data_IF_444642372696
#
_entry.id   IF_444642372696
#
_cell.length_a   1.000
_cell.length_b   1.000
_cell.length_c   1.000
_cell.angle_alpha   90.00
_cell.angle_beta   90.00
_cell.angle_gamma   90.00
#
_symmetry.space_group_name_H-M   'P 1'
#
loop_
_entity.id
_entity.type
_entity.pdbx_description
1 polymer ?
#
# COMPACT_ATOMS: atom_id res chain seq x y z
N UNK A 1 -10.46 47.44 -16.68
CA UNK A 1 -9.38 47.01 -16.01
C UNK A 1 -9.55 45.62 -14.95
N UNK A 2 -8.93 44.98 -15.27
CA UNK A 2 -9.36 43.05 -14.72
C UNK A 2 -9.04 43.58 -13.55
N UNK A 3 -9.67 42.24 -12.65
CA UNK A 3 -9.27 41.55 -11.69
C UNK A 3 -10.28 40.56 -11.10
N UNK A 4 -10.37 39.79 -12.36
CA UNK A 4 -11.19 37.80 -11.38
C UNK A 4 -10.46 37.69 -10.63
N UNK A 5 -10.55 37.40 -9.48
CA UNK A 5 -9.84 36.55 -8.05
C UNK A 5 -9.22 34.89 -8.83
N UNK A 6 -8.12 34.56 -8.06
CA UNK A 6 -8.07 33.58 -8.50
C UNK A 6 -8.49 32.30 -8.44
N UNK A 7 -8.13 31.08 -9.24
CA UNK A 7 -8.74 30.34 -9.56
C UNK A 7 -7.84 29.11 -8.37
N UNK A 8 -8.10 28.79 -7.26
CA UNK A 8 -7.55 27.63 -6.47
C UNK A 8 -7.34 26.14 -7.07
N UNK A 9 -6.49 26.20 -7.46
CA UNK A 9 -5.98 24.62 -7.74
C UNK A 9 -6.53 23.59 -7.63
N UNK A 10 -8.35 23.11 -8.07
CA UNK A 10 -8.48 21.77 -7.68
C UNK A 10 -7.49 20.91 -7.57
N UNK A 11 -6.60 19.75 -6.77
CA UNK A 11 -6.61 19.00 -6.82
C UNK A 11 -7.47 18.22 -7.62
N UNK A 12 -7.09 17.56 -8.82
CA UNK A 12 -7.24 16.53 -10.05
C UNK A 12 -7.40 15.34 -8.79
N UNK A 13 -8.47 14.85 -7.90
CA UNK A 13 -9.12 13.81 -7.77
C UNK A 13 -9.22 12.97 -8.49
N UNK A 14 -8.28 12.36 -9.09
CA UNK A 14 -8.49 10.79 -9.78
C UNK A 14 -8.76 9.85 -9.27
N UNK A 15 -9.24 8.54 -10.52
CA UNK A 15 -10.28 7.90 -10.07
C UNK A 15 -8.83 6.82 -9.37
N UNK A 16 -7.45 6.72 -8.99
CA UNK A 16 -6.47 6.14 -9.28
C UNK A 16 -6.00 6.87 -7.78
N UNK A 17 -6.21 7.37 -7.22
CA UNK A 17 -5.40 8.48 -6.29
C UNK A 17 -6.64 8.94 -5.13
N UNK A 18 -6.89 8.50 -3.58
CA UNK A 18 -7.34 9.93 -2.68
C UNK A 18 -6.72 10.23 -2.03
N UNK A 19 -6.47 11.26 -1.81
CA UNK A 19 -5.52 11.87 -0.82
C UNK A 19 -6.09 11.44 0.84
N UNK A 20 -7.23 11.77 0.69
CA UNK A 20 -8.19 12.12 1.96
C UNK A 20 -8.39 11.11 2.63
N UNK A 21 -8.03 9.91 2.23
CA UNK A 21 -8.79 8.74 2.84
C UNK A 21 -7.75 7.73 3.67
N UNK A 22 -7.68 7.73 4.57
CA UNK A 22 -7.22 7.05 6.07
C UNK A 22 -6.67 5.73 5.68
N UNK A 23 -5.86 5.05 6.60
CA UNK A 23 -5.38 3.95 5.54
C UNK A 23 -6.54 2.74 6.37
N UNK A 24 -6.42 1.41 6.16
CA UNK A 24 -7.37 0.78 6.53
C UNK A 24 -7.32 0.00 7.93
N UNK A 25 -5.46 0.64 8.42
CA UNK A 25 -4.93 -0.22 9.62
C UNK A 25 -3.50 -0.15 9.81
N UNK A 26 -3.02 -0.96 10.50
CA UNK A 26 -1.46 -0.88 10.11
C UNK A 26 -0.62 -1.89 10.03
N UNK A 27 -1.48 -2.98 9.49
CA UNK A 27 -1.09 -4.26 8.77
C UNK A 27 -2.35 -4.65 7.76
N UNK A 28 -1.90 -5.66 6.99
CA UNK A 28 -2.34 -6.50 5.75
C UNK A 28 -3.97 -7.13 6.42
N UNK A 29 -4.96 -6.42 6.07
CA UNK A 29 -6.49 -6.90 6.01
C UNK A 29 -6.73 -8.65 6.64
N UNK A 30 -6.19 -8.85 5.12
CA UNK A 30 -6.21 -10.38 5.08
C UNK A 30 -5.85 -11.51 5.67
N UNK A 31 -4.14 -10.54 6.18
CA UNK A 31 -3.24 -11.32 6.62
C UNK A 31 -3.98 -10.87 8.06
N UNK A 32 -3.79 -10.45 8.53
CA UNK A 32 -4.54 -10.31 10.06
C UNK A 32 -5.60 -11.22 10.36
N UNK A 33 -6.53 -10.76 9.38
CA UNK A 33 -8.31 -11.96 9.67
C UNK A 33 -7.79 -13.38 9.68
N UNK A 34 -6.64 -14.16 8.60
CA UNK A 34 -6.42 -15.76 8.20
C UNK A 34 -4.91 -15.79 9.48
N UNK A 35 -4.72 -14.80 10.72
CA UNK A 35 -3.70 -15.24 11.29
C UNK A 35 -2.26 -15.71 10.49
N UNK A 36 -2.04 -15.34 9.36
CA UNK A 36 -0.73 -15.24 8.33
C UNK A 36 0.20 -14.13 8.99
N UNK A 37 0.94 -13.61 7.96
CA UNK A 37 2.33 -12.87 7.79
C UNK A 37 2.70 -12.35 6.78
N UNK A 38 3.33 -10.95 6.35
CA UNK A 38 3.70 -10.47 4.89
C UNK A 38 5.28 -10.16 5.26
N UNK A 39 5.60 -9.89 4.02
CA UNK A 39 7.17 -9.18 3.91
C UNK A 39 6.89 -7.57 3.87
N UNK A 40 6.36 -7.27 3.13
CA UNK A 40 6.00 -5.55 2.97
C UNK A 40 4.69 -5.04 2.76
N UNK A 41 4.18 -4.61 3.33
CA UNK A 41 2.85 -4.06 3.10
C UNK A 41 3.03 -2.36 2.05
N UNK A 42 1.54 -2.77 1.65
CA UNK A 42 1.66 -1.65 0.36
C UNK A 42 -0.14 -1.36 1.03
N UNK A 43 -0.31 0.34 0.79
CA UNK A 43 -1.22 1.19 0.54
C UNK A 43 -1.82 1.63 -0.40
N UNK A 44 -3.38 0.73 -1.27
CA UNK A 44 -4.13 1.18 -1.81
C UNK A 44 -3.98 2.67 -2.09
N UNK A 45 -3.92 4.02 -2.88
CA UNK A 45 -3.93 5.46 -2.55
C UNK A 45 -5.19 5.93 -3.20
N UNK A 46 -5.65 5.25 -3.49
CA UNK A 46 -7.76 5.18 -3.68
C UNK A 46 -8.23 5.35 -2.79
N UNK A 47 -8.45 3.87 -2.01
CA UNK A 47 -9.32 3.41 -0.97
C UNK A 47 -8.54 3.42 0.12
N UNK A 48 -7.13 3.26 1.00
CA UNK A 48 -6.69 3.42 2.15
C UNK A 48 -6.27 1.63 1.92
N UNK A 49 -7.10 0.52 1.51
CA UNK A 49 -6.67 -0.80 1.97
C UNK A 49 -5.63 -1.19 2.10
N UNK A 50 -4.77 -1.72 2.95
CA UNK A 50 -3.12 -2.13 3.56
C UNK A 50 -3.54 -3.45 3.12
N UNK A 51 -2.71 -3.97 1.99
CA UNK A 51 -2.22 -5.54 1.38
C UNK A 51 -0.85 -5.69 1.28
N UNK A 52 -0.83 -6.53 1.85
CA UNK A 52 0.83 -7.55 1.46
C UNK A 52 1.58 -7.34 0.35
N UNK A 53 2.55 -7.19 0.16
CA UNK A 53 3.25 -6.94 -1.43
C UNK A 53 3.18 -8.15 -1.93
N UNK A 54 4.05 -8.35 -3.52
CA UNK A 54 3.99 -9.78 -4.13
C UNK A 54 4.66 -10.70 -3.95
N UNK A 55 6.14 -10.41 -2.92
CA UNK A 55 6.82 -11.58 -2.74
C UNK A 55 6.71 -11.91 -1.23
N UNK A 56 5.14 -11.69 -0.54
CA UNK A 56 4.39 -12.11 0.42
C UNK A 56 3.87 -13.47 0.34
N UNK A 57 3.49 -14.09 1.25
CA UNK A 57 2.39 -15.30 0.88
C UNK A 57 1.82 -15.44 0.10
N UNK A 58 0.61 -14.26 0.29
CA UNK A 58 -0.66 -13.71 -0.15
C UNK A 58 -1.33 -12.93 -0.86
N UNK A 59 0.28 -12.05 -1.19
CA UNK A 59 0.11 -10.62 -2.40
C UNK A 59 -1.27 -10.19 -2.41
N UNK A 60 -1.71 -10.02 -1.19
CA UNK A 60 -2.66 -9.32 -1.15
C UNK A 60 -3.29 -7.80 -1.79
N UNK A 61 -2.25 -7.16 -1.84
CA UNK A 61 -2.11 -5.63 -2.56
C UNK A 61 -2.69 -6.22 -4.02
N UNK A 62 -1.22 -6.82 -5.08
CA UNK A 62 -2.05 -7.48 -6.15
C UNK A 62 -3.65 -7.96 -6.45
N UNK A 63 -4.00 -8.69 -5.84
CA UNK A 63 -4.96 -9.07 -5.23
C UNK A 63 -5.95 -8.33 -5.25
N UNK A 64 -5.60 -6.95 -4.02
CA UNK A 64 -6.81 -5.81 -4.51
C UNK A 64 -7.17 -5.50 -5.55
N UNK A 65 -5.64 -5.13 -6.47
CA UNK A 65 -6.26 -3.90 -7.36
C UNK A 65 -6.89 -5.03 -8.58
N UNK A 66 -6.65 -6.55 -8.60
CA UNK A 66 -7.51 -7.18 -9.52
C UNK A 66 -9.16 -7.07 -8.96
N UNK A 67 -9.24 -7.14 -8.08
CA UNK A 67 -10.53 -7.28 -7.61
C UNK A 67 -11.09 -5.61 -7.37
N UNK A 68 -10.61 -4.58 -7.05
CA UNK A 68 -10.92 -3.16 -7.20
C UNK A 68 -10.97 -2.33 -8.56
N UNK A 69 -9.82 -2.63 -9.09
CA UNK A 69 -9.90 -1.74 -10.42
C UNK A 69 -8.70 -0.47 -9.64
N UNK A 70 -8.52 -0.65 -8.48
CA UNK A 70 -7.44 0.42 -7.92
C UNK A 70 -6.19 0.21 -8.04
N UNK A 71 -5.48 1.37 -9.66
CA UNK A 71 -3.55 0.54 -9.52
C UNK A 71 -2.90 1.08 -9.19
N UNK A 72 -3.13 2.12 -8.41
CA UNK A 72 -2.03 2.69 -7.73
C UNK A 72 -1.34 2.65 -6.48
N UNK A 73 -0.87 2.02 -5.79
CA UNK A 73 -0.63 1.73 -4.14
C UNK A 73 0.67 2.95 -3.86
N UNK A 74 0.72 2.96 -2.74
CA UNK A 74 1.79 3.77 -1.80
C UNK A 74 2.57 2.30 -1.09
N UNK A 75 3.96 2.67 -0.87
CA UNK A 75 4.68 1.96 0.01
C UNK A 75 4.04 2.42 1.24
N UNK A 76 3.79 1.25 2.22
CA UNK A 76 3.31 1.39 3.56
C UNK A 76 4.59 1.48 5.11
N UNK A 77 5.42 1.13 4.41
CA UNK A 77 6.82 1.04 4.90
C UNK A 77 7.42 2.26 5.78
N UNK A 78 8.37 2.02 6.74
CA UNK A 78 8.61 3.14 7.33
C UNK A 78 10.17 4.00 6.74
N UNK A 79 9.90 5.49 6.40
CA UNK A 79 11.11 5.66 5.42
C UNK A 79 10.87 5.67 4.15
N UNK A 80 9.54 5.19 3.67
CA UNK A 80 9.41 5.17 2.08
C UNK A 80 8.11 5.88 1.81
N UNK A 81 8.41 6.49 0.78
CA UNK A 81 7.30 7.40 -0.19
C UNK A 81 6.67 7.18 -1.38
N UNK A 82 7.59 6.47 -2.03
CA UNK A 82 7.06 6.24 -3.76
C UNK A 82 5.69 5.29 -3.87
N UNK A 83 5.39 5.64 -4.97
CA UNK A 83 4.16 4.87 -5.48
C UNK A 83 4.65 4.03 -6.35
N UNK A 84 3.72 2.69 -7.07
CA UNK A 84 3.53 2.12 -8.19
C UNK A 84 2.17 2.53 -8.52
N UNK A 85 2.32 1.99 -9.78
CA UNK A 85 1.15 1.61 -10.68
C UNK A 85 0.94 0.37 -11.36
N UNK A 86 0.28 -0.60 -10.93
CA UNK A 86 0.29 -2.02 -10.97
C UNK A 86 -0.17 -2.03 -12.57
N UNK A 87 -1.17 -1.44 -13.10
CA UNK A 87 -1.85 -0.93 -15.06
C UNK A 87 -0.52 -0.89 -15.52
N UNK A 88 0.71 0.13 -15.19
CA UNK A 88 1.29 0.81 -16.17
C UNK A 88 2.97 -0.30 -16.30
N UNK A 89 2.53 -0.89 -15.02
CA UNK A 89 4.28 -1.55 -14.76
C UNK A 89 5.28 -0.41 -14.25
N UNK A 90 4.99 0.45 -13.55
CA UNK A 90 5.43 1.76 -13.70
C UNK A 90 5.65 2.85 -12.27
N UNK A 91 6.70 3.37 -11.56
CA UNK A 91 6.33 4.77 -10.55
C UNK A 91 4.94 5.43 -11.20
N UNK A 92 4.65 6.07 -9.88
CA UNK A 92 3.41 6.96 -10.48
C UNK A 92 3.69 8.05 -8.82
N UNK A 93 4.10 9.45 -9.47
CA UNK A 93 4.05 10.89 -8.99
C UNK A 93 3.00 10.63 -8.18
N UNK A 94 2.74 10.66 -6.67
CA UNK A 94 1.94 10.70 -6.00
C UNK A 94 1.86 11.69 -4.65
N UNK A 95 0.77 12.00 -4.38
CA UNK A 95 0.80 13.30 -3.48
C UNK A 95 0.98 12.88 -2.48
N UNK A 96 0.81 13.32 -0.96
CA UNK A 96 0.92 13.07 0.18
C UNK A 96 -0.58 12.64 0.42
N UNK A 97 -0.71 11.17 1.18
CA UNK A 97 -1.83 10.66 1.58
C UNK A 97 -2.16 11.30 3.10
N UNK A 98 -3.45 10.96 3.71
CA UNK A 98 -3.69 11.25 5.23
C UNK A 98 -2.59 10.20 5.83
N UNK A 99 -2.67 10.42 7.19
CA UNK A 99 -1.94 9.76 7.93
C UNK A 99 -2.92 8.40 8.32
N UNK A 100 -1.63 7.51 9.20
CA UNK A 100 -0.61 7.51 9.07
C UNK A 100 0.16 7.16 7.22
N UNK A 101 1.38 7.65 7.61
CA UNK A 101 2.08 7.33 6.07
C UNK A 101 2.97 5.77 6.30
N UNK A 102 2.90 5.39 7.18
CA UNK A 102 3.64 4.12 7.44
C UNK A 102 3.01 3.14 8.75
N UNK A 103 3.55 1.79 8.73
CA UNK A 103 3.20 0.66 9.55
C UNK A 103 4.00 1.51 10.99
N UNK A 104 4.09 1.15 12.32
CA UNK A 104 4.22 1.26 13.34
C UNK A 104 5.77 0.72 13.24
N UNK A 105 6.88 1.73 13.07
CA UNK A 105 8.07 1.49 13.64
C UNK A 105 8.76 0.52 14.42
N UNK A 106 8.04 -0.08 15.03
CA UNK A 106 8.46 -0.42 16.35
C UNK A 106 7.83 -2.25 15.97
N UNK A 107 7.04 -2.39 14.32
CA UNK A 107 6.90 -3.28 13.91
C UNK A 107 8.36 -3.80 12.82
N UNK A 108 8.22 -5.50 12.61
CA UNK A 108 9.40 -6.05 11.64
C UNK A 108 8.73 -5.80 10.27
N UNK A 109 9.79 -5.94 9.21
CA UNK A 109 9.31 -6.63 7.90
C UNK A 109 10.59 -7.50 7.61
N UNK A 110 10.20 -8.69 7.39
CA UNK A 110 8.86 -9.54 7.65
C UNK A 110 8.15 -9.40 8.50
N UNK A 111 6.54 -9.60 8.90
CA UNK A 111 5.52 -9.00 9.94
C UNK A 111 4.06 -9.33 10.01
N UNK A 112 3.56 -10.01 11.16
CA UNK A 112 3.78 -8.92 12.42
C UNK A 112 4.78 -9.80 13.33
N UNK A 113 6.05 -9.46 13.65
CA UNK A 113 7.02 -9.92 14.15
C UNK A 113 6.61 -11.52 14.61
N UNK A 114 5.56 -11.10 15.76
CA UNK A 114 5.02 -12.46 16.67
C UNK A 114 4.42 -13.65 15.53
N UNK A 115 4.19 -13.45 14.09
CA UNK A 115 3.56 -14.54 13.59
C UNK A 115 4.78 -15.06 12.35
N UNK A 116 5.66 -14.32 12.12
CA UNK A 116 6.69 -15.04 11.24
C UNK A 116 7.51 -16.20 11.57
N UNK A 117 7.47 -17.11 10.72
CA UNK A 117 7.97 -18.81 11.13
C UNK A 117 9.49 -18.30 11.27
N UNK A 118 10.14 -19.03 11.77
CA UNK A 118 11.63 -18.96 11.85
C UNK A 118 12.38 -19.34 10.42
N UNK A 119 11.54 -20.09 9.92
CA UNK A 119 11.70 -20.53 8.23
C UNK A 119 11.37 -20.30 7.38
N UNK A 120 10.96 -18.47 6.99
CA UNK A 120 10.24 -18.16 6.11
C UNK A 120 10.76 -17.90 4.92
N UNK A 121 12.49 -17.62 5.02
CA UNK A 121 13.08 -17.48 3.86
C UNK A 121 13.09 -18.59 2.67
N UNK A 122 13.38 -19.75 3.90
CA UNK A 122 12.94 -21.40 2.91
C UNK A 122 11.42 -21.62 2.29
N UNK A 123 10.45 -21.00 3.09
CA UNK A 123 8.53 -20.79 2.88
C UNK A 123 8.99 -20.29 1.32
N UNK A 124 9.76 -18.85 1.10
CA UNK A 124 9.66 -18.18 -0.16
C UNK A 124 10.46 -18.58 -0.67
N UNK A 125 11.30 -19.34 -0.93
CA UNK A 125 12.04 -20.50 -1.85
C UNK A 125 11.18 -21.02 -2.46
N UNK A 126 10.93 -21.65 -1.81
CA UNK A 126 9.94 -23.12 -1.96
C UNK A 126 8.66 -22.70 -3.18
N UNK A 127 8.21 -21.80 -3.10
CA UNK A 127 7.40 -21.03 -3.73
C UNK A 127 6.85 -21.23 -5.24
N UNK A 128 8.14 -21.17 -5.67
CA UNK A 128 8.62 -21.04 -7.26
C UNK A 128 7.75 -19.75 -7.59
N UNK A 129 8.75 -18.76 -8.11
CA UNK A 129 8.39 -17.13 -9.03
C UNK A 129 7.70 -18.09 -10.62
#
# INVERSE_FOLDING_TARGET
MSGLPGVGRLAVVSAAVDPTVAPSGTGCVECDAAGGWWVHLRRCAACGHIGCCDDSPSRHASAHWRQSGHPVIRSFEPGEDWFWNFETDDYYDGPELAAPQSRPADETAPGPRGRVPADWVEQLQARGH
#
